data_IF_031195724517
#
_entry.id   IF_031195724517
#
_cell.length_a   1.000
_cell.length_b   1.000
_cell.length_c   1.000
_cell.angle_alpha   90.00
_cell.angle_beta   90.00
_cell.angle_gamma   90.00
#
_symmetry.space_group_name_H-M   'P 1'
#
loop_
_entity.id
_entity.type
_entity.pdbx_description
1 polymer ?
#
# COMPACT_ATOMS: atom_id res chain seq x y z
N UNK A 1 9.30 -10.38 -29.36
CA UNK A 1 9.26 -8.82 -29.35
C UNK A 1 7.38 -8.87 -28.33
N UNK A 2 7.11 -8.48 -26.98
CA UNK A 2 5.99 -9.28 -26.25
C UNK A 2 5.56 -7.46 -26.08
N UNK A 3 5.06 -7.16 -26.83
CA UNK A 3 4.38 -5.81 -27.13
C UNK A 3 2.82 -6.46 -26.61
N UNK A 4 2.53 -5.94 -25.17
CA UNK A 4 1.09 -6.00 -24.85
C UNK A 4 0.55 -4.55 -23.87
N UNK A 5 0.25 -3.24 -24.65
CA UNK A 5 0.20 -2.01 -24.34
C UNK A 5 -1.10 -2.28 -23.26
N UNK A 6 -0.61 -1.11 -22.41
CA UNK A 6 -2.03 -0.27 -21.74
C UNK A 6 -3.30 -0.75 -22.05
N UNK A 7 -3.56 -1.51 -20.24
CA UNK A 7 -5.01 -1.13 -20.17
C UNK A 7 -5.16 -0.28 -18.35
N UNK A 8 -4.97 1.00 -18.72
CA UNK A 8 -4.94 1.78 -18.03
C UNK A 8 -6.98 1.44 -17.70
N UNK A 9 -7.17 0.68 -17.27
CA UNK A 9 -8.87 0.33 -17.19
C UNK A 9 -9.22 1.13 -15.76
N UNK A 10 -10.59 2.25 -15.75
CA UNK A 10 -11.11 2.35 -14.42
C UNK A 10 -11.57 1.54 -13.56
N UNK A 11 -10.78 0.28 -13.16
CA UNK A 11 -11.04 -0.06 -11.50
C UNK A 11 -9.75 1.02 -10.42
N UNK A 12 -10.76 1.09 -10.05
CA UNK A 12 -10.01 1.76 -8.63
C UNK A 12 -8.97 0.62 -8.42
N UNK A 13 -8.07 1.04 -8.17
CA UNK A 13 -6.94 0.40 -7.19
C UNK A 13 -6.48 -0.01 -6.42
N UNK A 14 -6.56 -0.96 -5.84
CA UNK A 14 -6.80 -1.55 -4.46
C UNK A 14 -5.95 -2.25 -3.65
N UNK A 15 -4.60 -2.26 -4.27
CA UNK A 15 -3.15 -2.88 -3.97
C UNK A 15 -2.32 -2.06 -4.25
N UNK A 16 -0.77 -2.22 -4.09
CA UNK A 16 0.13 -1.34 -4.20
C UNK A 16 1.44 -2.47 -3.88
N UNK A 17 1.87 -3.31 -4.81
CA UNK A 17 2.91 -4.53 -4.72
C UNK A 17 4.32 -3.73 -4.86
N UNK A 18 4.30 -2.40 -5.70
CA UNK A 18 5.46 -1.91 -5.92
C UNK A 18 5.78 -1.02 -5.10
N UNK A 19 5.25 -0.89 -3.60
CA UNK A 19 5.52 0.21 -2.77
C UNK A 19 6.37 -1.14 -1.74
N UNK A 20 6.29 -2.14 -1.39
CA UNK A 20 6.95 -2.82 -0.96
C UNK A 20 8.94 -2.80 -0.78
N UNK A 21 9.21 -2.76 0.15
CA UNK A 21 10.53 -2.11 0.57
C UNK A 21 10.87 -0.51 0.29
N UNK A 22 9.93 0.26 -0.31
CA UNK A 22 10.23 1.23 0.38
C UNK A 22 10.01 2.33 1.75
N UNK A 23 10.75 3.07 2.51
CA UNK A 23 10.14 4.01 3.26
C UNK A 23 8.61 4.24 3.36
N UNK A 24 8.60 4.12 4.54
CA UNK A 24 6.74 4.38 5.01
C UNK A 24 6.72 6.11 4.54
N UNK A 25 6.91 6.58 4.51
CA UNK A 25 6.67 8.19 3.65
C UNK A 25 6.55 8.48 2.34
N UNK A 26 7.68 7.30 1.60
CA UNK A 26 7.40 7.32 0.31
C UNK A 26 6.37 6.10 -0.22
N UNK A 27 6.08 5.08 0.54
CA UNK A 27 4.86 4.44 -0.11
C UNK A 27 3.75 5.21 0.30
N UNK A 28 3.52 6.21 1.15
CA UNK A 28 2.21 6.81 1.55
C UNK A 28 2.09 7.82 0.23
N UNK A 29 3.14 8.20 -0.05
CA UNK A 29 3.38 9.63 -1.65
C UNK A 29 2.15 8.59 -2.51
N UNK A 30 2.81 7.29 -2.81
CA UNK A 30 2.67 6.38 -3.99
C UNK A 30 1.17 6.55 -3.69
N UNK A 31 0.77 6.20 -2.82
CA UNK A 31 -0.76 5.10 -2.35
C UNK A 31 -1.79 6.50 -2.35
N UNK A 32 -1.35 7.78 -1.37
CA UNK A 32 -2.02 8.88 -2.36
C UNK A 32 -2.24 9.51 -3.30
N UNK A 33 -1.29 9.34 -4.02
CA UNK A 33 -1.43 9.69 -5.95
C UNK A 33 -2.30 8.81 -6.12
N UNK A 34 -2.23 7.74 -6.43
CA UNK A 34 -3.33 6.68 -6.89
C UNK A 34 -4.52 6.83 -6.20
N UNK A 35 -5.12 7.26 -4.99
CA UNK A 35 -6.31 6.69 -4.36
C UNK A 35 -6.15 8.36 -2.85
N UNK A 36 -6.55 9.46 -3.61
CA UNK A 36 -6.37 10.61 -2.58
C UNK A 36 -7.25 10.43 -1.67
N UNK A 37 -8.45 9.66 -1.57
CA UNK A 37 -9.39 9.46 -0.46
C UNK A 37 -9.08 8.67 0.71
N UNK A 38 -7.70 7.94 0.58
CA UNK A 38 -7.21 6.83 0.98
C UNK A 38 -6.93 7.22 2.52
N UNK A 39 -7.18 6.22 3.81
CA UNK A 39 -7.32 6.86 5.05
C UNK A 39 -6.40 5.68 5.48
N UNK A 40 -4.62 6.51 5.34
CA UNK A 40 -3.62 5.24 5.11
C UNK A 40 -2.97 5.00 6.26
N UNK A 41 -3.26 3.69 7.01
CA UNK A 41 -2.76 3.53 8.49
C UNK A 41 -1.60 2.67 8.46
N UNK A 42 -0.82 2.84 9.08
CA UNK A 42 0.49 2.41 9.20
C UNK A 42 0.49 1.61 10.77
N UNK A 43 0.89 -0.15 10.20
CA UNK A 43 0.90 -0.80 11.30
C UNK A 43 1.92 -1.76 11.72
N UNK A 44 2.94 -2.01 12.41
CA UNK A 44 3.63 -2.87 12.84
C UNK A 44 3.65 -4.45 12.29
N UNK A 45 4.24 -5.06 11.57
CA UNK A 45 4.13 -6.31 10.92
C UNK A 45 4.05 -7.66 12.23
N UNK A 46 3.20 -8.18 11.87
CA UNK A 46 2.83 -9.28 13.18
C UNK A 46 1.96 -8.72 14.12
N UNK A 47 1.17 -7.42 14.40
CA UNK A 47 0.36 -6.64 14.75
C UNK A 47 -0.97 -7.21 14.74
N UNK A 48 -1.50 -7.31 15.75
CA UNK A 48 -3.57 -8.02 15.26
C UNK A 48 -4.26 -6.91 14.71
N UNK A 49 -4.75 -6.79 13.93
CA UNK A 49 -5.69 -5.61 13.27
C UNK A 49 -7.45 -6.47 13.67
N UNK A 50 -8.34 -5.23 13.74
CA UNK A 50 -9.35 -5.55 13.40
C UNK A 50 -9.67 -5.97 11.92
N UNK A 51 -10.63 -7.07 11.85
CA UNK A 51 -10.81 -7.73 10.36
C UNK A 51 -12.57 -7.15 9.78
N UNK A 52 -12.39 -5.57 10.14
CA UNK A 52 -13.64 -4.99 9.58
C UNK A 52 -13.03 -4.23 8.26
N UNK A 53 -14.17 -4.06 7.55
CA UNK A 53 -14.36 -3.77 5.64
C UNK A 53 -13.78 -2.48 5.95
N UNK A 54 -12.69 -1.50 5.55
CA UNK A 54 -13.27 -0.36 5.16
C UNK A 54 -12.68 0.26 3.67
N UNK A 55 -13.57 0.34 2.65
CA UNK A 55 -13.20 0.38 1.43
C UNK A 55 -12.37 1.75 0.97
N UNK A 56 -11.97 2.66 2.05
CA UNK A 56 -11.18 3.91 2.12
C UNK A 56 -9.92 3.56 2.60
N UNK A 57 -9.89 3.00 3.54
CA UNK A 57 -8.62 2.30 4.51
C UNK A 57 -7.16 1.46 3.65
N UNK A 58 -6.36 1.81 4.18
CA UNK A 58 -5.45 0.93 3.34
C UNK A 58 -4.58 1.26 4.28
N UNK A 59 -4.35 -0.39 4.93
CA UNK A 59 -3.20 -0.70 5.63
C UNK A 59 -2.27 -0.93 5.11
N UNK A 60 -1.00 -0.37 6.27
CA UNK A 60 0.33 -0.20 5.45
C UNK A 60 1.01 -1.26 6.30
N UNK A 61 1.63 -2.92 6.53
CA UNK A 61 2.37 -3.46 7.49
C UNK A 61 3.69 -2.36 7.02
N UNK A 62 4.29 -2.53 8.23
CA UNK A 62 5.73 -2.04 7.87
C UNK A 62 6.77 -2.63 9.55
N UNK A 63 7.78 -3.04 9.01
CA UNK A 63 8.89 -3.15 10.18
C UNK A 63 10.01 -2.19 9.89
N UNK A 64 11.14 -2.62 10.50
CA UNK A 64 12.67 -1.46 10.69
C UNK A 64 13.32 -2.43 9.99
N UNK A 65 14.10 -2.00 9.16
CA UNK A 65 15.30 -2.52 8.21
C UNK A 65 16.14 -1.88 7.80
N UNK A 66 17.42 -1.60 8.55
CA UNK A 66 18.46 -0.88 8.73
C UNK A 66 18.43 0.00 9.43
N UNK A 67 17.66 0.46 10.12
CA UNK A 67 17.17 1.53 10.79
C UNK A 67 16.09 2.09 10.07
N UNK A 68 15.54 2.06 9.03
CA UNK A 68 14.53 2.77 8.56
C UNK A 68 13.62 2.09 7.93
N UNK A 69 12.22 2.55 9.10
CA UNK A 69 10.95 2.03 8.89
C UNK A 69 10.57 1.87 7.18
N UNK A 70 10.30 0.52 6.86
CA UNK A 70 9.64 0.28 5.63
C UNK A 70 9.08 -0.93 5.90
N UNK A 71 7.88 -1.10 4.44
CA UNK A 71 7.00 -1.54 3.69
C UNK A 71 7.36 -2.98 3.96
N UNK A 72 6.84 -4.00 4.78
CA UNK A 72 6.73 -5.50 4.26
C UNK A 72 6.11 -6.01 3.95
N UNK A 73 4.55 -5.81 3.63
CA UNK A 73 3.98 -6.18 2.56
C UNK A 73 2.90 -5.26 1.89
N UNK A 74 2.77 -6.00 0.66
CA UNK A 74 1.90 -5.10 -0.29
C UNK A 74 0.55 -4.52 0.38
N UNK A 75 0.65 -3.12 0.37
CA UNK A 75 -1.16 -2.68 1.02
C UNK A 75 -1.99 -2.87 -0.03
N UNK A 76 -3.08 -3.05 0.85
CA UNK A 76 -4.52 -3.06 -0.09
C UNK A 76 -5.63 -2.27 0.77
N UNK A 77 -6.70 -1.92 0.28
CA UNK A 77 -7.98 -1.51 0.40
C UNK A 77 -8.09 -2.55 1.36
N UNK A 78 -8.69 -2.21 2.72
CA UNK A 78 -9.24 -2.93 4.07
C UNK A 78 -9.03 -2.52 4.91
#
# INVERSE_FOLDING_TARGET
>A
MSSTGNVAGGGKKVSWPEVVGLPAGEAKAVILKDKPDADVIFVPFGAGVQQDLSLNRVRVFVGTIASVVTVVLAPKVG
#
